data_IF_582335748362
#
_entry.id   IF_582335748362
#
_cell.length_a   1.000
_cell.length_b   1.000
_cell.length_c   1.000
_cell.angle_alpha   90.00
_cell.angle_beta   90.00
_cell.angle_gamma   90.00
#
_symmetry.space_group_name_H-M   'P 1'
#
loop_
_entity.id
_entity.type
_entity.pdbx_description
1 polymer ?
#
# COMPACT_ATOMS: atom_id res chain seq x y z
N UNK A 1 42.59 -22.24 -33.57
CA UNK A 1 41.90 -21.45 -32.77
C UNK A 1 40.17 -21.26 -32.84
N UNK A 2 39.49 -22.19 -31.64
CA UNK A 2 38.24 -22.01 -31.86
C UNK A 2 37.34 -22.59 -30.66
N UNK A 3 37.57 -21.68 -29.45
CA UNK A 3 36.95 -22.06 -28.21
C UNK A 3 35.82 -21.89 -27.77
N UNK A 4 35.20 -20.61 -28.80
CA UNK A 4 34.41 -19.80 -28.31
C UNK A 4 32.74 -20.19 -28.81
N UNK A 5 32.80 -21.11 -29.54
CA UNK A 5 31.25 -21.43 -29.48
C UNK A 5 30.39 -22.46 -28.88
N UNK A 6 31.11 -22.92 -27.86
CA UNK A 6 30.27 -23.94 -26.40
C UNK A 6 29.35 -23.55 -25.31
N UNK A 7 30.30 -22.21 -24.88
CA UNK A 7 29.53 -20.84 -24.19
C UNK A 7 28.52 -20.46 -23.97
N UNK A 8 27.92 -20.18 -25.74
CA UNK A 8 26.54 -19.48 -25.54
C UNK A 8 25.61 -20.14 -25.35
N UNK A 9 25.63 -21.61 -25.43
CA UNK A 9 24.69 -22.75 -25.47
C UNK A 9 24.19 -22.50 -23.45
N UNK A 10 25.61 -22.54 -23.01
CA UNK A 10 25.24 -22.48 -21.19
C UNK A 10 24.08 -21.37 -21.01
N UNK A 11 24.29 -20.07 -21.14
CA UNK A 11 23.99 -18.74 -21.05
C UNK A 11 22.37 -18.61 -21.37
N UNK A 12 21.92 -19.54 -22.40
CA UNK A 12 20.81 -19.61 -23.02
C UNK A 12 19.89 -20.53 -22.18
N UNK A 13 20.53 -21.27 -21.41
CA UNK A 13 19.63 -22.33 -20.58
C UNK A 13 18.91 -21.25 -18.90
N UNK A 14 19.46 -20.46 -18.96
CA UNK A 14 19.73 -19.87 -17.22
C UNK A 14 18.10 -18.51 -17.63
N UNK A 15 17.49 -18.81 -18.40
CA UNK A 15 16.36 -17.99 -18.47
C UNK A 15 15.18 -18.52 -18.60
N UNK A 16 15.15 -19.60 -18.55
CA UNK A 16 13.93 -20.62 -18.69
C UNK A 16 13.42 -21.17 -17.15
N UNK A 17 14.23 -20.79 -16.08
CA UNK A 17 14.07 -21.05 -14.54
C UNK A 17 13.27 -20.09 -14.04
N UNK A 18 12.74 -19.15 -15.04
CA UNK A 18 11.72 -18.21 -14.07
C UNK A 18 10.99 -18.95 -12.85
N UNK A 19 11.64 -18.77 -11.35
CA UNK A 19 10.72 -19.26 -10.48
C UNK A 19 9.19 -18.67 -10.20
N UNK A 20 8.49 -19.32 -10.91
CA UNK A 20 6.73 -19.06 -10.85
C UNK A 20 6.98 -18.22 -9.44
N UNK A 21 5.99 -16.82 -9.98
CA UNK A 21 6.17 -15.74 -8.86
C UNK A 21 4.65 -16.72 -7.61
N UNK A 22 5.47 -16.92 -6.61
CA UNK A 22 4.65 -17.28 -5.47
C UNK A 22 3.15 -16.95 -5.70
N UNK A 23 1.56 -17.50 -5.96
CA UNK A 23 0.89 -17.13 -6.13
C UNK A 23 0.26 -16.54 -4.61
N UNK A 24 0.57 -15.51 -4.46
CA UNK A 24 0.56 -14.78 -3.00
C UNK A 24 -1.04 -15.07 -2.77
N UNK A 25 -0.82 -15.60 -1.62
CA UNK A 25 -2.45 -16.45 -1.17
C UNK A 25 -3.70 -15.43 -1.05
N UNK A 26 -4.38 -15.35 -1.67
CA UNK A 26 -5.81 -14.59 -1.46
C UNK A 26 -5.79 -14.48 -0.56
N UNK A 27 -5.74 -15.16 0.79
CA UNK A 27 -6.12 -14.74 1.96
C UNK A 27 -5.05 -14.11 2.80
N UNK A 28 -3.83 -14.28 2.23
CA UNK A 28 -2.44 -12.81 2.79
C UNK A 28 -3.12 -11.74 2.19
N UNK A 29 -3.97 -12.00 1.09
CA UNK A 29 -3.60 -10.16 0.82
C UNK A 29 -4.89 -9.87 1.45
N UNK A 30 -6.32 -10.60 1.60
CA UNK A 30 -7.74 -10.17 2.56
C UNK A 30 -7.23 -9.89 3.57
N UNK A 31 -5.77 -10.39 4.53
CA UNK A 31 -5.24 -10.30 6.04
C UNK A 31 -5.03 -8.67 5.95
N UNK A 32 -4.17 -8.68 4.87
CA UNK A 32 -3.42 -7.21 4.42
C UNK A 32 -4.18 -6.12 4.51
N UNK A 33 -5.38 -6.54 3.84
CA UNK A 33 -6.19 -5.36 3.45
C UNK A 33 -7.21 -5.08 4.52
N UNK A 34 -7.72 -6.02 5.51
CA UNK A 34 -8.29 -6.04 7.13
C UNK A 34 -6.93 -5.37 7.63
N UNK A 35 -6.19 -5.36 7.64
CA UNK A 35 -4.75 -4.49 8.62
C UNK A 35 -5.27 -2.71 8.00
N UNK A 36 -4.89 -2.75 6.47
CA UNK A 36 -5.21 -1.95 6.52
C UNK A 36 -6.55 -0.75 6.53
N UNK A 37 -7.67 -1.24 6.66
CA UNK A 37 -9.12 -0.71 6.99
C UNK A 37 -8.93 -0.31 8.55
N UNK A 38 -8.18 -1.34 9.29
CA UNK A 38 -7.95 -1.02 10.58
C UNK A 38 -7.02 0.16 11.48
N UNK A 39 -6.21 0.23 10.43
CA UNK A 39 -5.53 1.24 10.71
C UNK A 39 -6.52 3.05 9.96
N UNK A 40 -6.80 2.75 8.36
CA UNK A 40 -7.74 3.83 8.51
C UNK A 40 -9.31 4.17 9.00
N UNK A 41 -9.70 3.13 10.27
CA UNK A 41 -10.44 3.37 10.93
C UNK A 41 -10.20 4.22 12.42
N UNK A 42 -8.89 3.63 12.55
CA UNK A 42 -8.27 4.15 13.78
C UNK A 42 -7.65 5.54 13.69
N UNK A 43 -6.85 5.94 12.19
CA UNK A 43 -6.65 7.16 11.87
C UNK A 43 -8.17 8.61 11.72
N UNK A 44 -9.13 7.71 11.14
CA UNK A 44 -10.50 8.58 11.32
C UNK A 44 -10.70 8.74 12.79
N UNK A 45 -10.93 7.71 13.49
CA UNK A 45 -11.72 8.15 14.77
C UNK A 45 -10.93 9.32 15.80
N UNK A 46 -9.13 8.79 15.45
CA UNK A 46 -8.14 10.23 15.72
C UNK A 46 -8.45 11.32 15.38
N UNK A 47 -9.23 11.48 13.76
CA UNK A 47 -9.48 12.85 13.32
C UNK A 47 -10.68 13.62 13.81
N UNK A 48 -11.74 12.77 13.86
CA UNK A 48 -12.49 12.94 14.73
C UNK A 48 -13.06 13.23 15.80
N UNK A 49 -12.07 12.94 16.81
CA UNK A 49 -11.76 13.14 18.56
C UNK A 49 -10.90 14.05 18.61
N UNK A 50 -10.10 14.84 17.71
CA UNK A 50 -9.12 15.87 17.50
C UNK A 50 -9.67 17.19 17.55
N UNK A 51 -10.01 17.87 18.46
CA UNK A 51 -10.24 19.20 18.62
C UNK A 51 -10.27 19.82 17.04
N UNK A 52 -10.96 21.07 16.83
CA UNK A 52 -10.60 21.78 15.45
C UNK A 52 -9.57 22.87 15.90
N UNK A 53 -9.42 23.53 17.03
CA UNK A 53 -8.19 24.18 17.43
C UNK A 53 -6.88 23.41 17.03
N UNK A 54 -6.65 22.41 17.06
CA UNK A 54 -5.51 21.36 17.40
C UNK A 54 -5.14 20.85 16.03
N UNK A 55 -6.19 20.62 14.90
CA UNK A 55 -6.11 20.46 13.65
C UNK A 55 -5.82 21.90 12.98
N UNK A 56 -6.05 22.95 13.10
CA UNK A 56 -5.45 24.55 12.54
C UNK A 56 -4.19 24.26 13.05
N UNK A 57 -3.86 23.89 14.45
CA UNK A 57 -2.37 24.57 14.50
C UNK A 57 -1.42 23.22 14.11
N UNK A 58 -2.10 21.85 13.57
CA UNK A 58 -1.37 21.56 12.32
C UNK A 58 -1.05 21.66 10.99
N UNK A 59 -2.18 22.82 10.71
CA UNK A 59 -2.25 23.48 9.58
C UNK A 59 -3.45 22.53 8.60
N UNK A 60 -4.04 21.91 9.16
CA UNK A 60 -5.31 20.49 8.23
C UNK A 60 -6.27 21.92 8.43
N UNK A 61 -6.90 21.73 7.41
CA UNK A 61 -8.23 22.50 7.62
C UNK A 61 -9.30 21.43 8.82
N UNK A 62 -9.95 22.38 9.52
CA UNK A 62 -11.06 20.97 10.44
C UNK A 62 -12.00 21.12 9.69
N UNK A 63 -12.59 21.64 8.65
CA UNK A 63 -13.36 20.86 7.78
C UNK A 63 -13.30 19.83 6.96
N UNK A 64 -12.11 20.13 6.52
CA UNK A 64 -11.73 18.34 5.17
C UNK A 64 -11.22 17.36 6.02
N UNK A 65 -10.62 17.81 7.87
CA UNK A 65 -10.52 16.70 8.24
C UNK A 65 -11.99 16.12 8.96
N UNK A 66 -13.37 16.61 8.81
CA UNK A 66 -14.67 16.29 9.17
C UNK A 66 -14.67 15.61 8.38
N UNK A 67 -14.74 16.03 6.68
CA UNK A 67 -15.31 15.16 5.29
C UNK A 67 -14.64 14.25 5.25
N UNK A 68 -12.95 13.53 5.45
CA UNK A 68 -12.43 12.78 5.60
C UNK A 68 -13.00 11.84 6.33
N UNK A 69 -13.22 11.88 7.45
CA UNK A 69 -13.73 11.45 8.86
C UNK A 69 -15.13 10.84 8.41
N UNK A 70 -16.16 11.13 7.96
CA UNK A 70 -17.31 11.18 7.33
C UNK A 70 -17.19 10.23 5.82
N UNK A 71 -16.16 10.55 5.51
CA UNK A 71 -16.31 9.37 4.16
C UNK A 71 -15.74 7.60 4.54
N UNK A 72 -16.68 6.48 3.86
CA UNK A 72 -16.44 5.13 3.73
C UNK A 72 -15.34 4.95 4.17
N UNK A 73 -14.93 3.70 5.03
CA UNK A 73 -13.77 3.40 5.53
C UNK A 73 -12.62 2.35 4.42
N UNK A 74 -13.36 1.71 3.44
CA UNK A 74 -12.46 1.26 2.16
C UNK A 74 -12.18 2.42 1.14
N UNK A 75 -12.35 4.04 1.31
CA UNK A 75 -11.72 4.71 0.60
C UNK A 75 -10.47 5.42 1.20
N UNK A 76 -9.10 5.50 0.41
CA UNK A 76 -8.47 6.12 1.11
C UNK A 76 -8.70 7.71 1.51
N UNK A 77 -7.57 7.98 2.40
CA UNK A 77 -7.96 9.33 3.09
C UNK A 77 -7.31 10.62 1.83
N UNK A 78 -7.95 11.54 1.66
CA UNK A 78 -7.48 12.52 0.78
C UNK A 78 -6.67 13.26 1.62
N UNK A 79 -5.76 14.13 0.62
CA UNK A 79 -5.12 15.16 1.34
C UNK A 79 -5.75 16.38 1.91
N UNK A 80 -5.37 15.87 3.59
CA UNK A 80 -5.86 17.30 4.35
C UNK A 80 -5.53 18.69 4.58
N UNK A 81 -5.21 19.16 3.35
CA UNK A 81 -5.13 20.21 3.04
C UNK A 81 -6.69 21.88 2.79
#
# INVERSE_FOLDING_TARGET
MSFQSRQRLADQFVVLLTPASPRRSLWRRLLMTRDLWRERIATRRYLAALDARSLRDAGISPAAAAYEASKPFWRPLGALR
#
